data_IF_892615535972
#
_entry.id   IF_892615535972
#
_cell.length_a   1.000
_cell.length_b   1.000
_cell.length_c   1.000
_cell.angle_alpha   90.00
_cell.angle_beta   90.00
_cell.angle_gamma   90.00
#
_symmetry.space_group_name_H-M   'P 1'
#
loop_
_entity.id
_entity.type
_entity.pdbx_description
1 polymer ?
#
# COMPACT_ATOMS: atom_id res chain seq x y z
N UNK A 1 -26.20 43.24 13.17
CA UNK A 1 -24.83 42.98 12.20
C UNK A 1 -25.03 41.30 11.74
N UNK A 2 -25.87 40.65 11.40
CA UNK A 2 -25.77 39.29 11.28
C UNK A 2 -24.58 38.84 10.40
N UNK A 3 -24.05 38.43 11.56
CA UNK A 3 -22.95 37.11 11.23
C UNK A 3 -23.47 35.93 9.94
N UNK A 4 -22.53 36.46 8.74
CA UNK A 4 -22.42 35.90 7.66
C UNK A 4 -21.95 34.21 8.15
N UNK A 5 -22.75 33.35 8.39
CA UNK A 5 -22.09 31.93 8.33
C UNK A 5 -21.67 31.29 7.23
N UNK A 6 -20.42 31.76 6.58
CA UNK A 6 -19.44 30.86 5.36
C UNK A 6 -20.16 29.48 5.23
N UNK A 7 -20.85 29.36 4.58
CA UNK A 7 -21.35 27.54 4.48
C UNK A 7 -20.18 27.27 4.45
N UNK A 8 -19.77 26.07 5.31
CA UNK A 8 -18.49 25.11 5.52
C UNK A 8 -19.07 24.67 3.80
N UNK A 9 -17.72 24.71 2.66
CA UNK A 9 -17.85 23.83 1.60
C UNK A 9 -17.66 22.54 1.85
N UNK A 10 -18.51 21.56 1.71
CA UNK A 10 -18.59 20.14 1.88
C UNK A 10 -17.33 19.35 1.18
N UNK A 11 -15.93 19.15 2.01
CA UNK A 11 -15.00 18.71 1.21
C UNK A 11 -15.25 17.23 0.96
N UNK A 12 -14.57 16.58 -0.23
CA UNK A 12 -14.64 15.34 -0.39
C UNK A 12 -14.29 14.44 0.80
N UNK A 13 -13.74 14.87 1.56
CA UNK A 13 -13.46 14.00 2.66
C UNK A 13 -13.89 13.68 3.26
N UNK A 14 -15.04 14.63 3.55
CA UNK A 14 -15.89 14.46 4.62
C UNK A 14 -17.10 13.14 4.31
N UNK A 15 -17.06 12.57 3.17
CA UNK A 15 -17.52 10.97 2.49
C UNK A 15 -16.40 10.01 2.56
N UNK A 16 -16.79 8.84 2.45
CA UNK A 16 -16.36 7.57 2.55
C UNK A 16 -16.45 7.34 1.17
N UNK A 17 -15.40 6.61 0.47
CA UNK A 17 -15.54 5.60 -0.78
C UNK A 17 -16.37 4.26 -0.52
N UNK A 18 -17.49 4.77 -1.21
CA UNK A 18 -17.85 3.31 -1.31
C UNK A 18 -17.68 2.31 -2.51
N UNK A 19 -17.61 0.59 -2.34
CA UNK A 19 -17.42 -0.38 -3.80
C UNK A 19 -19.18 0.30 -4.23
N UNK A 20 -18.96 0.07 -5.62
CA UNK A 20 -20.51 0.09 -6.43
C UNK A 20 -21.15 -1.29 -6.11
N UNK A 21 -20.85 -1.99 -5.21
CA UNK A 21 -21.35 -3.72 -4.98
C UNK A 21 -20.62 -3.86 -3.07
N UNK A 22 -21.19 -5.08 -2.63
CA UNK A 22 -20.92 -5.59 -1.43
C UNK A 22 -19.75 -6.41 -1.79
N UNK A 23 -18.70 -6.68 -1.06
CA UNK A 23 -17.65 -7.61 -1.18
C UNK A 23 -18.56 -8.65 -0.99
N UNK A 24 -18.56 -9.98 -1.90
CA UNK A 24 -18.82 -11.27 -2.18
C UNK A 24 -17.84 -12.31 -0.76
N UNK A 25 -19.01 -12.79 -0.28
CA UNK A 25 -18.67 -14.04 0.57
C UNK A 25 -17.56 -15.09 -0.13
N UNK A 26 -16.43 -14.96 0.21
CA UNK A 26 -15.77 -16.34 -0.08
C UNK A 26 -15.94 -17.45 0.29
N UNK A 27 -16.08 -18.87 -0.63
CA UNK A 27 -16.15 -20.00 -0.19
C UNK A 27 -15.18 -20.21 0.95
N UNK A 28 -15.16 -21.49 2.05
CA UNK A 28 -14.13 -21.61 3.07
C UNK A 28 -13.22 -22.03 2.52
N UNK A 29 -12.00 -21.85 3.25
CA UNK A 29 -9.95 -22.12 2.50
C UNK A 29 -9.70 -22.12 4.13
N UNK A 30 -8.27 -22.06 2.81
CA UNK A 30 -6.87 -21.65 4.48
C UNK A 30 -6.84 -20.20 4.92
N UNK A 31 -5.95 -19.38 5.07
CA UNK A 31 -5.85 -18.19 5.38
C UNK A 31 -6.60 -17.01 4.74
N UNK A 32 -6.69 -17.18 3.21
CA UNK A 32 -7.46 -16.20 2.59
C UNK A 32 -9.08 -15.60 3.07
N UNK A 33 -8.68 -14.12 3.20
CA UNK A 33 -9.50 -13.41 3.54
C UNK A 33 -10.26 -13.74 4.78
N UNK A 34 -9.58 -14.02 6.04
CA UNK A 34 -9.99 -14.18 7.17
C UNK A 34 -9.88 -12.55 7.96
N UNK A 35 -9.35 -11.45 7.03
CA UNK A 35 -9.44 -10.42 8.07
C UNK A 35 -7.67 -10.32 8.95
N UNK A 36 -7.02 -11.39 8.89
CA UNK A 36 -6.71 -11.35 10.19
C UNK A 36 -5.15 -12.27 9.51
N UNK A 37 -3.56 -11.66 9.19
CA UNK A 37 -2.45 -11.99 8.74
C UNK A 37 -1.43 -11.92 9.86
N UNK A 38 -0.80 -13.14 9.93
CA UNK A 38 0.31 -13.50 10.76
C UNK A 38 1.81 -13.41 9.97
N UNK A 39 2.29 -12.22 10.47
CA UNK A 39 3.56 -11.68 9.85
C UNK A 39 4.79 -12.72 10.50
N UNK A 40 4.85 -13.76 11.63
CA UNK A 40 5.54 -14.36 11.90
C UNK A 40 6.12 -13.48 13.04
N UNK A 41 6.80 -14.43 14.10
CA UNK A 41 7.74 -13.80 15.09
C UNK A 41 6.65 -13.38 16.07
N UNK A 42 5.54 -13.73 16.09
CA UNK A 42 3.96 -13.67 17.32
C UNK A 42 3.52 -12.13 16.83
N UNK A 43 3.77 -11.74 16.05
CA UNK A 43 2.66 -10.25 14.90
C UNK A 43 1.66 -11.01 14.24
N UNK A 44 0.52 -10.52 14.79
CA UNK A 44 -0.70 -10.39 13.96
C UNK A 44 -0.89 -9.03 13.20
N UNK A 45 -1.22 -9.18 12.35
CA UNK A 45 -1.82 -7.85 11.88
C UNK A 45 -3.39 -7.91 11.33
N UNK A 46 -3.70 -6.95 11.31
CA UNK A 46 -5.42 -6.96 10.90
C UNK A 46 -5.50 -5.25 9.78
N UNK A 47 -6.02 -5.49 9.14
CA UNK A 47 -6.21 -3.91 8.24
C UNK A 47 -7.41 -3.25 8.62
N UNK A 48 -7.72 -2.09 8.84
CA UNK A 48 -8.15 -1.45 9.58
C UNK A 48 -9.02 -0.02 8.30
N UNK A 49 -10.30 -0.03 7.92
CA UNK A 49 -10.81 0.99 7.16
C UNK A 49 -12.00 1.75 7.77
N UNK A 50 -11.75 1.59 8.94
CA UNK A 50 -13.14 2.44 9.87
C UNK A 50 -12.23 3.42 10.59
N UNK A 51 -12.52 4.81 11.01
CA UNK A 51 -11.39 6.02 11.40
C UNK A 51 -12.62 6.69 12.08
N UNK A 52 -12.11 7.99 13.18
CA UNK A 52 -12.34 8.77 13.34
C UNK A 52 -11.16 10.00 13.27
N UNK A 53 -12.15 10.67 12.87
CA UNK A 53 -11.61 12.64 12.42
C UNK A 53 -10.65 12.74 13.45
N UNK A 54 -9.51 13.42 13.84
CA UNK A 54 -8.85 13.51 14.69
C UNK A 54 -8.77 15.30 14.39
N UNK A 55 -8.18 15.66 13.15
CA UNK A 55 -7.68 16.86 12.42
C UNK A 55 -7.41 17.47 11.54
N UNK A 56 -8.14 18.34 11.07
CA UNK A 56 -8.19 18.89 9.53
C UNK A 56 -7.19 20.32 9.53
N UNK A 57 -6.46 20.26 8.81
CA UNK A 57 -5.89 21.62 8.15
C UNK A 57 -6.53 21.75 6.67
N UNK A 58 -6.50 23.19 6.40
CA UNK A 58 -7.52 23.28 4.68
C UNK A 58 -6.97 24.45 3.81
N UNK A 59 -5.24 23.87 4.26
CA UNK A 59 -4.36 24.52 2.94
C UNK A 59 -3.08 23.99 3.23
N UNK A 60 -2.53 24.36 2.04
CA UNK A 60 -1.44 22.94 1.38
C UNK A 60 -2.44 21.95 0.63
N UNK A 61 -1.46 20.91 0.55
CA UNK A 61 -1.43 19.63 -0.22
C UNK A 61 -1.97 20.08 -1.33
N UNK A 62 -2.58 18.53 -1.81
CA UNK A 62 -3.38 18.35 -3.43
C UNK A 62 -4.43 20.04 -3.26
N UNK A 63 -4.40 20.19 -4.87
CA UNK A 63 -5.43 21.38 -4.86
C UNK A 63 -5.65 22.38 -3.88
N UNK A 64 -4.24 22.83 -2.59
CA UNK A 64 -4.62 23.53 -1.78
C UNK A 64 -6.09 23.34 -1.24
N UNK A 65 -6.54 22.07 -0.70
CA UNK A 65 -7.43 21.57 0.02
C UNK A 65 -6.93 20.95 1.45
N UNK A 66 -5.74 20.67 1.57
CA UNK A 66 -5.22 20.44 3.01
C UNK A 66 -5.17 19.05 2.92
N UNK A 67 -5.05 18.62 4.34
CA UNK A 67 -5.08 17.11 4.70
C UNK A 67 -5.92 16.58 5.76
N UNK A 68 -6.48 15.78 5.63
CA UNK A 68 -7.21 15.24 7.45
C UNK A 68 -6.51 13.76 7.52
N UNK A 69 -6.47 14.32 8.98
CA UNK A 69 -5.73 13.27 9.87
C UNK A 69 -6.53 12.39 10.60
N UNK A 70 -6.77 11.24 10.84
CA UNK A 70 -7.32 9.91 11.38
C UNK A 70 -7.00 9.23 12.28
N UNK A 71 -7.49 8.90 13.13
CA UNK A 71 -7.24 7.67 14.32
C UNK A 71 -7.89 5.98 14.03
N UNK A 72 -7.42 5.09 13.75
CA UNK A 72 -7.94 4.25 12.93
C UNK A 72 -9.13 3.08 14.60
N UNK A 73 -10.49 3.39 14.13
CA UNK A 73 -11.27 2.94 15.21
C UNK A 73 -12.22 1.24 14.87
N UNK A 74 -12.74 0.63 16.13
CA UNK A 74 -13.41 -0.70 15.76
C UNK A 74 -12.75 -1.09 15.73
N UNK A 75 -11.28 -1.54 16.31
CA UNK A 75 -10.16 -2.68 16.54
C UNK A 75 -11.14 -3.54 17.70
N UNK A 76 -10.84 -4.50 16.76
CA UNK A 76 -10.99 -6.40 17.62
C UNK A 76 -10.31 -6.34 18.55
N UNK A 77 -10.57 -7.14 19.69
CA UNK A 77 -10.06 -7.61 20.78
C UNK A 77 -8.27 -8.17 20.88
N UNK A 78 -7.71 -7.55 21.72
CA UNK A 78 -6.40 -7.47 21.85
C UNK A 78 -5.48 -7.07 20.50
N UNK A 79 -6.15 -5.96 19.25
CA UNK A 79 -5.63 -5.50 18.52
C UNK A 79 -5.32 -3.70 19.14
N UNK A 80 -3.92 -3.33 18.57
CA UNK A 80 -3.47 -2.66 19.05
C UNK A 80 -3.14 -1.55 17.69
N UNK A 81 -3.09 0.02 17.70
CA UNK A 81 -3.24 0.93 16.89
C UNK A 81 -1.55 1.33 16.51
N UNK A 82 -0.83 1.02 15.39
CA UNK A 82 0.48 1.05 15.03
C UNK A 82 0.31 2.55 14.63
N UNK A 83 -0.40 3.48 14.05
CA UNK A 83 -0.51 4.71 13.93
C UNK A 83 -1.83 5.25 13.26
N UNK A 84 -1.74 7.05 13.45
CA UNK A 84 -2.51 7.85 12.35
C UNK A 84 -2.83 6.97 11.34
N UNK A 85 -3.64 7.58 10.49
CA UNK A 85 -3.56 7.73 8.90
C UNK A 85 -3.94 9.36 8.50
N UNK A 86 -3.54 9.69 7.12
CA UNK A 86 -3.80 10.84 6.90
C UNK A 86 -4.24 10.68 5.18
N UNK A 87 -5.15 11.81 4.64
CA UNK A 87 -5.05 11.91 3.34
C UNK A 87 -5.39 13.44 2.89
N UNK A 88 -5.16 13.42 1.65
CA UNK A 88 -5.87 14.51 1.16
C UNK A 88 -6.92 14.86 1.33
N UNK A 89 -7.59 16.30 1.25
CA UNK A 89 -9.31 16.56 1.55
C UNK A 89 -9.63 16.70 -0.20
N UNK A 90 -9.45 16.73 -1.34
CA UNK A 90 -9.81 16.28 -2.45
C UNK A 90 -10.33 15.23 -2.81
N UNK A 91 -10.32 14.00 -1.83
CA UNK A 91 -10.93 12.63 -2.12
C UNK A 91 -11.44 12.32 -1.15
N UNK A 92 -12.53 11.69 -1.41
CA UNK A 92 -13.48 10.87 -0.33
C UNK A 92 -12.54 9.90 0.48
N UNK A 93 -12.78 9.80 2.16
CA UNK A 93 -11.72 9.04 2.81
C UNK A 93 -12.00 7.48 1.97
N UNK A 94 -10.98 6.88 2.17
CA UNK A 94 -10.59 6.08 0.98
C UNK A 94 -9.29 4.94 1.61
N UNK A 95 -8.68 5.25 2.83
CA UNK A 95 -7.84 4.77 3.29
C UNK A 95 -7.60 3.73 3.81
N UNK A 96 -6.51 3.07 4.53
CA UNK A 96 -6.57 1.76 5.42
C UNK A 96 -5.06 1.82 6.47
N UNK A 97 -5.45 1.32 7.92
CA UNK A 97 -4.08 1.18 7.92
C UNK A 97 -4.03 -0.21 8.65
N UNK A 98 -2.75 -0.67 9.07
CA UNK A 98 -2.77 -2.03 9.81
C UNK A 98 -2.53 -1.95 11.09
N UNK A 99 -3.62 -2.50 11.85
CA UNK A 99 -3.30 -2.80 13.24
C UNK A 99 -2.60 -3.99 13.71
N UNK A 100 -1.92 -3.64 15.35
CA UNK A 100 -1.29 -5.01 15.32
C UNK A 100 -1.45 -5.84 16.66
N UNK A 101 -1.79 -6.76 16.70
CA UNK A 101 -1.78 -8.14 18.18
C UNK A 101 -0.76 -8.54 18.56
N UNK A 102 -0.22 -8.59 19.87
CA UNK A 102 0.89 -9.77 20.12
C UNK A 102 0.12 -11.12 20.15
N UNK A 103 1.08 -11.80 19.82
CA UNK A 103 0.56 -13.64 19.54
C UNK A 103 1.83 -14.59 20.45
N UNK A 104 2.56 -13.87 20.81
CA UNK A 104 4.09 -14.62 21.43
C UNK A 104 3.59 -15.19 22.82
N UNK A 105 4.62 -16.02 23.06
CA UNK A 105 4.01 -16.50 24.12
C UNK A 105 5.05 -16.24 25.27
N UNK A 106 6.50 -15.39 24.77
CA UNK A 106 7.47 -14.94 25.12
C UNK A 106 7.41 -13.73 26.18
N UNK A 107 8.28 -13.23 26.90
CA UNK A 107 8.41 -12.40 27.79
C UNK A 107 8.48 -11.22 27.13
N UNK A 108 9.62 -11.03 25.97
CA UNK A 108 9.75 -10.27 24.74
C UNK A 108 8.46 -10.08 23.30
N UNK A 109 7.34 -9.00 24.46
CA UNK A 109 6.30 -9.47 23.22
C UNK A 109 6.70 -9.00 21.97
N UNK A 110 5.59 -9.62 20.98
CA UNK A 110 6.27 -8.40 19.39
C UNK A 110 5.83 -7.19 19.59
N UNK A 111 4.79 -6.46 20.50
CA UNK A 111 4.29 -5.11 20.70
C UNK A 111 4.22 -4.38 21.87
N UNK A 112 5.09 -3.33 22.05
CA UNK A 112 5.50 -3.06 23.52
C UNK A 112 4.67 -1.39 23.33
N UNK A 113 4.67 -1.02 24.66
CA UNK A 113 3.90 0.87 24.83
C UNK A 113 5.14 1.60 24.62
N UNK A 114 5.03 2.57 24.00
CA UNK A 114 6.32 4.00 23.98
C UNK A 114 6.23 3.89 25.32
N UNK A 115 7.53 4.56 25.62
CA UNK A 115 8.29 5.17 27.03
C UNK A 115 7.60 6.34 27.16
N UNK A 116 8.18 7.25 25.81
CA UNK A 116 7.41 8.45 25.86
C UNK A 116 7.07 9.25 24.66
N UNK A 117 6.68 10.59 24.45
CA UNK A 117 6.78 11.47 23.04
C UNK A 117 7.45 12.33 22.97
N UNK A 118 7.58 12.59 21.67
CA UNK A 118 8.49 13.43 21.00
C UNK A 118 7.76 14.44 20.27
N UNK A 119 6.91 15.58 20.57
CA UNK A 119 6.16 16.36 19.55
C UNK A 119 7.49 16.92 18.44
N UNK A 120 6.73 16.26 16.91
CA UNK A 120 7.54 16.46 15.71
C UNK A 120 6.69 17.66 15.60
N UNK A 121 5.59 17.78 15.65
CA UNK A 121 5.27 19.08 14.49
C UNK A 121 4.00 19.74 15.23
N UNK A 122 3.51 21.00 15.44
CA UNK A 122 2.29 21.19 15.98
C UNK A 122 2.02 22.54 15.00
N UNK A 123 0.97 23.14 15.09
CA UNK A 123 0.07 24.39 14.68
C UNK A 123 -0.04 25.34 15.56
N UNK A 124 -0.06 25.05 16.67
CA UNK A 124 -0.53 26.41 17.68
C UNK A 124 0.43 27.15 17.41
N UNK A 125 1.66 27.36 16.51
CA UNK A 125 2.32 28.81 16.19
C UNK A 125 2.54 29.06 14.31
N UNK A 126 1.06 28.80 14.09
CA UNK A 126 0.82 29.52 12.61
C UNK A 126 -0.96 29.47 12.69
N UNK A 127 -0.84 31.11 11.92
CA UNK A 127 -2.18 31.74 11.51
C UNK A 127 -2.89 31.22 10.45
N UNK A 128 -3.33 29.85 10.27
CA UNK A 128 -3.59 29.12 9.42
C UNK A 128 -5.11 28.70 9.31
N UNK A 129 -5.70 28.27 8.25
CA UNK A 129 -7.29 27.43 8.26
C UNK A 129 -7.17 25.80 8.62
N UNK A 130 -7.53 26.26 9.98
CA UNK A 130 -7.58 24.31 10.63
C UNK A 130 -8.50 24.55 11.14
N UNK A 131 -9.62 23.46 11.68
CA UNK A 131 -10.60 23.32 12.52
C UNK A 131 -9.97 23.75 13.97
N UNK A 132 -8.96 23.30 14.60
CA UNK A 132 -8.21 23.28 15.83
C UNK A 132 -6.70 22.93 15.32
N UNK A 133 -5.95 23.38 16.98
CA UNK A 133 -4.44 23.01 16.84
C UNK A 133 -4.28 21.46 16.71
N UNK A 134 -3.15 21.36 15.48
CA UNK A 134 -2.97 20.09 15.55
C UNK A 134 -1.22 20.04 16.23
N UNK A 135 -1.23 18.39 16.74
CA UNK A 135 -0.06 18.04 17.39
C UNK A 135 0.00 16.69 16.94
N UNK A 136 1.37 16.26 16.38
CA UNK A 136 1.95 15.31 15.71
C UNK A 136 3.36 14.43 16.56
N UNK A 137 3.04 13.27 17.41
CA UNK A 137 3.61 12.92 18.53
C UNK A 137 4.35 11.94 17.58
N UNK A 138 5.68 11.17 17.54
CA UNK A 138 6.47 10.49 17.37
C UNK A 138 6.60 9.37 18.91
N UNK A 139 6.25 8.37 18.90
CA UNK A 139 6.91 7.51 19.93
C UNK A 139 7.82 7.46 20.24
N UNK A 140 8.73 7.11 21.38
CA UNK A 140 9.44 7.05 21.97
C UNK A 140 9.61 5.60 22.11
N UNK A 141 10.10 4.82 21.19
CA UNK A 141 10.16 3.09 21.73
C UNK A 141 11.02 2.90 22.47
N UNK A 142 10.56 2.18 23.68
CA UNK A 142 12.00 1.48 24.59
C UNK A 142 13.06 0.09 23.60
N UNK A 143 14.01 0.29 24.23
CA UNK A 143 15.30 -0.43 23.96
C UNK A 143 14.69 -2.42 23.01
N UNK A 144 15.28 -2.53 21.86
CA UNK A 144 14.98 -3.28 20.58
C UNK A 144 13.29 -3.24 20.24
N UNK A 145 12.42 -1.98 20.40
CA UNK A 145 11.62 -1.71 19.63
C UNK A 145 11.75 -0.51 18.91
N UNK A 146 11.09 -0.17 17.63
CA UNK A 146 10.71 0.62 16.53
C UNK A 146 9.27 1.37 16.66
N UNK A 147 9.01 2.71 16.53
CA UNK A 147 7.72 2.78 15.75
C UNK A 147 7.34 2.73 14.64
N UNK A 148 6.42 2.44 13.92
CA UNK A 148 5.77 2.40 12.57
C UNK A 148 4.80 3.17 12.17
N UNK A 149 4.81 4.69 13.30
CA UNK A 149 3.35 5.30 13.06
C UNK A 149 3.58 6.23 13.85
N UNK A 150 3.26 7.50 13.89
CA UNK A 150 2.60 8.71 14.84
C UNK A 150 1.17 8.31 15.44
N UNK A 151 1.05 9.49 16.80
CA UNK A 151 0.01 9.80 17.13
C UNK A 151 -0.56 11.05 16.82
N UNK A 152 -1.70 11.62 16.44
CA UNK A 152 -1.63 12.75 16.43
C UNK A 152 -3.19 13.27 17.48
N UNK A 153 -2.66 14.50 18.17
CA UNK A 153 -3.91 14.84 19.55
C UNK A 153 -4.57 16.30 18.44
N UNK A 154 -5.80 16.60 18.93
CA UNK A 154 -5.51 18.17 19.31
C UNK A 154 -5.98 18.58 20.56
N UNK A 155 -4.83 18.10 21.55
CA UNK A 155 -4.70 18.41 22.96
C UNK A 155 -2.88 18.52 22.82
N UNK A 156 -2.16 19.73 23.48
CA UNK A 156 -0.95 20.22 23.30
C UNK A 156 -0.40 19.02 24.78
N UNK A 157 -0.84 17.99 25.53
CA UNK A 157 -0.57 17.40 25.94
C UNK A 157 -0.08 15.92 25.85
N UNK A 158 0.38 15.06 26.23
CA UNK A 158 1.16 14.25 25.77
C UNK A 158 0.41 12.91 25.91
N UNK A 159 0.03 12.13 24.93
CA UNK A 159 -1.26 11.12 24.97
C UNK A 159 -0.49 10.08 25.58
N UNK A 160 -1.61 9.05 26.27
CA UNK A 160 -1.65 8.04 26.79
C UNK A 160 -0.43 7.08 26.12
N UNK A 161 0.14 6.46 27.05
CA UNK A 161 1.08 5.58 26.36
C UNK A 161 0.50 4.13 25.95
N UNK A 162 -0.82 3.58 26.62
CA UNK A 162 -1.39 2.98 26.16
C UNK A 162 -2.59 2.97 24.90
N UNK A 163 -2.28 4.29 24.13
CA UNK A 163 -2.43 5.10 22.72
C UNK A 163 -1.97 4.40 21.29
N UNK A 164 -0.88 3.71 21.75
CA UNK A 164 -0.04 3.24 20.23
C UNK A 164 0.52 2.15 20.34
N UNK A 165 1.12 0.98 20.18
CA UNK A 165 2.41 0.16 19.83
C UNK A 165 4.09 0.61 19.44
N UNK A 166 4.74 0.38 19.92
CA UNK A 166 5.81 -0.20 19.38
C UNK A 166 6.05 -1.19 18.59
N UNK A 167 6.97 -1.51 17.77
CA UNK A 167 7.08 -3.43 17.16
C UNK A 167 8.56 -3.53 17.23
N UNK A 168 8.64 -4.64 17.90
CA UNK A 168 10.38 -5.56 18.10
C UNK A 168 10.87 -5.46 16.58
N UNK A 169 12.58 -5.06 16.37
CA UNK A 169 13.19 -4.10 15.46
C UNK A 169 13.59 -5.22 14.56
N UNK A 170 13.35 -6.54 15.44
CA UNK A 170 13.34 -7.87 14.25
C UNK A 170 12.01 -7.78 13.37
N UNK A 171 10.80 -7.90 13.41
CA UNK A 171 9.91 -7.50 12.82
C UNK A 171 9.29 -6.14 11.90
N UNK A 172 10.59 -5.43 12.10
CA UNK A 172 10.51 -4.34 10.92
C UNK A 172 11.75 -4.68 9.84
N UNK A 173 11.15 -3.51 8.81
CA UNK A 173 11.75 -3.39 7.78
C UNK A 173 12.60 -1.82 7.54
N UNK A 174 13.50 -1.46 6.44
CA UNK A 174 13.69 0.08 6.46
C UNK A 174 12.65 0.68 5.27
N UNK A 175 11.85 1.57 5.37
CA UNK A 175 11.01 2.45 4.41
C UNK A 175 11.51 3.29 3.91
N UNK A 176 11.13 3.55 2.90
CA UNK A 176 11.29 5.05 2.19
C UNK A 176 9.98 5.91 1.91
N UNK A 177 10.02 6.92 1.29
CA UNK A 177 9.21 8.07 1.32
C UNK A 177 8.94 7.59 -0.57
N UNK A 178 7.59 7.85 -0.72
CA UNK A 178 6.69 7.22 -1.96
C UNK A 178 5.88 8.00 -2.63
N UNK A 179 4.94 8.99 -1.54
CA UNK A 179 4.35 10.34 -2.33
C UNK A 179 4.44 11.46 -1.55
N UNK A 180 4.34 12.25 -1.86
CA UNK A 180 4.51 13.70 -1.26
C UNK A 180 3.19 14.37 -0.93
N UNK A 181 2.74 14.71 0.18
CA UNK A 181 1.58 15.87 0.44
C UNK A 181 2.46 17.10 1.04
N UNK A 182 2.66 17.55 0.64
CA UNK A 182 3.44 18.60 0.63
C UNK A 182 2.69 20.04 1.39
N UNK A 183 2.62 20.00 2.42
CA UNK A 183 1.78 20.60 3.16
C UNK A 183 2.18 22.47 3.83
N UNK A 184 3.36 22.52 4.04
CA UNK A 184 3.55 24.13 4.32
C UNK A 184 4.99 24.43 3.52
N UNK A 185 5.15 25.21 3.63
CA UNK A 185 6.12 26.44 2.79
C UNK A 185 6.08 27.48 3.75
N UNK A 186 6.37 27.82 4.66
CA UNK A 186 6.98 29.32 5.38
C UNK A 186 8.23 29.50 5.10
N UNK A 187 8.50 30.69 4.93
CA UNK A 187 9.82 31.03 5.19
C UNK A 187 10.78 30.37 5.27
N UNK A 188 10.89 30.23 6.67
CA UNK A 188 11.82 29.02 7.18
C UNK A 188 11.66 27.81 8.32
N UNK A 189 10.50 27.39 7.87
CA UNK A 189 10.52 25.83 7.98
C UNK A 189 9.77 25.39 6.72
N UNK A 190 10.28 23.88 5.97
CA UNK A 190 9.22 22.82 5.33
C UNK A 190 8.45 22.37 6.40
N UNK A 191 6.89 21.85 6.23
CA UNK A 191 6.82 20.77 6.96
C UNK A 191 5.88 20.09 5.94
N UNK A 192 6.16 18.59 5.67
CA UNK A 192 5.73 17.55 4.62
C UNK A 192 5.09 16.33 5.35
N UNK A 193 3.94 16.09 4.87
CA UNK A 193 3.97 14.35 5.26
C UNK A 193 4.08 13.84 4.33
N UNK A 194 3.97 12.48 4.02
CA UNK A 194 4.48 11.64 3.17
C UNK A 194 3.98 10.31 3.09
N UNK A 195 3.30 9.77 2.04
CA UNK A 195 3.05 8.03 2.63
C UNK A 195 4.43 7.43 2.15
N UNK A 196 5.08 6.37 3.12
CA UNK A 196 6.08 5.49 3.25
C UNK A 196 5.74 4.07 2.41
N UNK A 197 6.96 3.60 2.17
CA UNK A 197 6.85 1.80 1.38
C UNK A 197 7.79 1.75 2.06
N UNK A 198 7.60 0.09 1.72
CA UNK A 198 9.12 -0.65 1.76
C UNK A 198 10.33 0.05 0.91
N UNK A 199 11.49 0.08 1.86
CA UNK A 199 12.84 0.70 0.79
C UNK A 199 13.15 -0.77 0.09
N UNK A 200 13.32 -1.99 0.49
CA UNK A 200 13.43 -3.56 -0.33
C UNK A 200 11.93 -3.46 -1.09
N UNK A 201 12.19 -4.00 -2.41
CA UNK A 201 11.00 -4.70 -3.16
C UNK A 201 11.12 -5.52 -4.00
N UNK A 202 10.10 -5.75 -4.08
CA UNK A 202 10.52 -7.77 -5.19
C UNK A 202 9.29 -8.40 -4.82
N UNK A 203 9.87 -10.25 -5.56
CA UNK A 203 8.72 -11.18 -5.03
C UNK A 203 9.17 -12.02 -3.98
N UNK A 204 10.55 -11.84 -3.16
CA UNK A 204 11.21 -11.83 -2.33
C UNK A 204 11.27 -10.83 -1.35
N UNK A 205 10.82 -9.86 -1.49
CA UNK A 205 10.80 -8.88 -0.29
C UNK A 205 9.94 -8.53 0.57
N UNK A 206 10.18 -8.82 1.87
CA UNK A 206 9.43 -8.97 3.15
C UNK A 206 8.77 -7.68 3.88
N UNK A 207 9.13 -6.83 3.63
CA UNK A 207 8.67 -5.25 4.21
C UNK A 207 7.61 -5.03 3.45
N UNK A 208 6.49 -4.75 4.41
CA UNK A 208 4.88 -4.74 4.40
C UNK A 208 4.77 -3.13 5.24
N UNK A 209 3.63 -1.99 4.07
CA UNK A 209 3.57 -0.70 4.48
C UNK A 209 2.06 -0.94 5.55
N UNK A 210 2.43 -0.24 6.75
CA UNK A 210 1.27 0.25 7.90
C UNK A 210 0.33 0.71 7.44
N UNK A 211 0.61 1.41 6.02
CA UNK A 211 -0.37 2.67 5.97
C UNK A 211 -0.50 3.76 6.57
N UNK A 212 0.39 4.11 7.54
CA UNK A 212 0.48 5.31 8.13
C UNK A 212 1.61 6.46 7.19
N UNK A 213 1.76 7.52 7.71
CA UNK A 213 2.35 8.76 7.01
C UNK A 213 3.73 9.04 7.90
N UNK A 214 4.35 10.06 7.04
CA UNK A 214 5.70 10.38 7.54
C UNK A 214 5.48 12.00 7.18
N UNK A 215 5.46 12.24 8.82
CA UNK A 215 6.15 13.90 9.33
C UNK A 215 7.51 14.08 9.50
N UNK A 216 7.70 15.24 8.20
CA UNK A 216 9.22 15.15 8.46
C UNK A 216 9.04 17.40 8.80
N UNK A 217 9.80 17.95 9.85
CA UNK A 217 10.08 19.36 9.69
C UNK A 217 11.75 19.55 8.72
N UNK A 218 11.61 20.52 8.65
CA UNK A 218 13.13 20.76 8.00
C UNK A 218 13.23 20.13 6.34
N UNK A 219 14.47 20.82 5.94
CA UNK A 219 15.11 20.33 4.41
C UNK A 219 16.53 19.71 4.47
N UNK A 220 16.64 18.97 5.34
CA UNK A 220 18.21 18.68 5.68
C UNK A 220 18.68 17.32 4.56
N UNK A 221 19.24 17.66 3.36
CA UNK A 221 20.18 16.84 2.47
C UNK A 221 20.76 15.56 2.99
N UNK A 222 21.12 15.53 4.39
CA UNK A 222 21.44 14.16 4.40
C UNK A 222 20.25 12.63 4.70
N UNK A 223 20.97 11.96 4.28
CA UNK A 223 19.99 10.26 4.29
C UNK A 223 19.96 10.44 6.14
N UNK A 224 19.36 10.94 6.74
CA UNK A 224 19.22 10.29 7.74
C UNK A 224 17.86 8.77 7.70
N UNK A 225 18.17 7.69 8.67
CA UNK A 225 17.60 6.86 8.91
C UNK A 225 15.85 7.54 8.82
N UNK A 226 14.69 7.43 8.47
CA UNK A 226 13.43 7.67 8.50
C UNK A 226 12.74 7.17 10.23
N UNK A 227 12.45 7.81 10.86
CA UNK A 227 12.30 8.37 12.56
C UNK A 227 10.69 6.68 12.38
N UNK A 228 10.19 6.04 11.53
CA UNK A 228 9.28 5.61 11.36
C UNK A 228 9.70 4.23 10.42
N UNK A 229 9.61 3.28 10.38
CA UNK A 229 10.17 1.77 9.87
C UNK A 229 8.53 0.98 9.18
N UNK A 230 8.45 0.30 8.24
CA UNK A 230 7.51 -0.63 7.98
C UNK A 230 7.99 -2.00 8.77
N UNK A 231 6.81 -3.04 8.75
CA UNK A 231 6.78 -3.91 9.60
C UNK A 231 7.63 -5.19 8.32
N UNK A 232 7.84 -6.25 8.61
CA UNK A 232 8.74 -7.25 8.47
C UNK A 232 7.73 -9.11 8.44
N UNK A 233 7.52 -9.18 7.20
CA UNK A 233 6.87 -10.33 6.44
C UNK A 233 7.93 -11.25 6.99
N UNK A 234 8.03 -12.27 8.38
CA UNK A 234 8.98 -13.21 8.32
C UNK A 234 8.80 -14.93 7.98
N UNK A 235 7.38 -14.70 8.13
CA UNK A 235 6.71 -16.19 8.07
C UNK A 235 6.68 -16.43 6.40
N UNK A 236 6.61 -15.51 5.47
CA UNK A 236 6.26 -15.49 4.28
C UNK A 236 5.40 -16.63 3.92
N UNK A 237 4.53 -17.04 4.09
CA UNK A 237 3.34 -18.06 3.98
C UNK A 237 2.54 -18.18 2.95
N UNK A 238 2.22 -19.06 1.43
CA UNK A 238 1.25 -19.09 0.92
C UNK A 238 -0.12 -19.56 1.55
N UNK A 239 -0.17 -19.94 2.52
CA UNK A 239 -1.26 -20.36 3.38
C UNK A 239 -2.70 -18.98 3.10
N UNK A 240 -2.42 -17.83 3.11
CA UNK A 240 -2.55 -16.94 2.77
C UNK A 240 -3.34 -16.58 1.20
N UNK A 241 -2.93 -16.89 0.29
CA UNK A 241 -3.69 -17.08 -1.10
C UNK A 241 -4.72 -18.24 -0.95
N UNK A 242 -5.70 -17.58 -1.89
CA UNK A 242 -7.19 -18.38 -2.61
C UNK A 242 -6.94 -19.73 -2.59
N UNK A 243 -7.59 -20.44 -2.35
CA UNK A 243 -7.56 -21.68 -3.02
C UNK A 243 -8.33 -21.65 -4.46
N UNK A 244 -8.26 -22.77 -4.92
CA UNK A 244 -8.95 -22.93 -6.09
C UNK A 244 -10.33 -22.25 -6.50
N UNK A 245 -10.90 -23.19 -5.28
CA UNK A 245 -12.54 -22.60 -5.01
C UNK A 245 -12.81 -20.75 -5.06
N UNK A 246 -12.09 -20.23 -4.47
CA UNK A 246 -12.09 -19.23 -4.05
C UNK A 246 -11.34 -17.89 -5.06
N UNK A 247 -10.53 -18.62 -5.83
CA UNK A 247 -10.31 -18.04 -6.81
C UNK A 247 -11.13 -18.16 -8.32
N UNK A 248 -12.00 -18.68 -8.58
CA UNK A 248 -13.04 -18.82 -9.24
C UNK A 248 -14.65 -17.94 -8.86
N UNK A 249 -14.22 -18.11 -7.38
CA UNK A 249 -15.42 -17.22 -6.93
C UNK A 249 -15.49 -15.84 -6.91
N UNK A 250 -14.05 -15.41 -6.79
CA UNK A 250 -13.52 -13.75 -7.32
C UNK A 250 -13.29 -13.46 -9.02
N UNK A 251 -12.84 -14.63 -9.57
CA UNK A 251 -12.98 -14.39 -11.30
C UNK A 251 -14.62 -14.14 -11.36
N UNK A 252 -15.50 -14.67 -11.05
CA UNK A 252 -16.96 -14.96 -11.33
C UNK A 252 -17.38 -13.55 -10.35
N UNK A 253 -16.88 -12.85 -9.28
CA UNK A 253 -17.80 -11.99 -8.79
C UNK A 253 -17.16 -10.32 -9.68
N UNK A 254 -15.57 -10.27 -9.78
CA UNK A 254 -15.21 -9.69 -10.50
C UNK A 254 -14.65 -9.28 -11.86
N UNK A 255 -14.15 -10.48 -12.76
CA UNK A 255 -13.55 -10.57 -13.71
C UNK A 255 -14.89 -9.33 -14.77
N UNK A 256 -13.89 -8.83 -15.75
CA UNK A 256 -14.59 -7.62 -16.71
C UNK A 256 -15.42 -8.97 -17.44
N UNK A 257 -16.48 -8.52 -18.39
CA UNK A 257 -17.27 -8.82 -19.42
C UNK A 257 -16.26 -8.65 -20.31
N UNK A 258 -15.58 -9.63 -21.13
CA UNK A 258 -15.18 -8.56 -22.78
C UNK A 258 -15.95 -9.36 -23.83
N UNK A 259 -16.49 -8.43 -24.37
CA UNK A 259 -17.04 -8.31 -26.13
C UNK A 259 -16.19 -8.28 -26.82
N UNK A 260 -15.82 -9.33 -27.63
CA UNK A 260 -14.94 -9.42 -28.79
C UNK A 260 -15.65 -8.81 -30.08
N UNK A 261 -15.64 -7.97 -30.59
CA UNK A 261 -15.95 -7.75 -32.12
C UNK A 261 -16.06 -8.98 -33.16
N UNK A 262 -17.06 -8.52 -33.98
CA UNK A 262 -17.12 -9.94 -35.02
C UNK A 262 -16.04 -9.94 -35.80
N UNK A 263 -15.34 -8.84 -36.23
CA UNK A 263 -14.28 -8.17 -36.98
C UNK A 263 -12.16 -8.01 -35.91
N UNK A 264 -13.16 -8.53 -34.67
CA UNK A 264 -11.66 -8.79 -33.75
C UNK A 264 -10.36 -9.70 -35.07
N UNK A 265 -9.39 -8.76 -34.68
CA UNK A 265 -7.99 -9.26 -35.74
C UNK A 265 -7.18 -10.49 -34.89
N UNK A 266 -7.18 -10.11 -33.37
CA UNK A 266 -6.70 -10.93 -32.31
C UNK A 266 -7.49 -11.76 -31.57
N UNK A 267 -7.93 -12.83 -31.49
CA UNK A 267 -8.86 -13.70 -30.49
C UNK A 267 -7.69 -13.67 -29.13
N UNK A 268 -8.23 -14.06 -28.17
CA UNK A 268 -7.54 -15.01 -26.74
C UNK A 268 -7.38 -16.64 -27.21
N UNK A 269 -6.55 -16.89 -26.36
CA UNK A 269 -5.88 -18.13 -26.25
C UNK A 269 -5.16 -18.41 -24.80
N UNK A 270 -5.17 -19.26 -24.06
CA UNK A 270 -4.46 -19.84 -23.35
C UNK A 270 -2.66 -19.41 -23.62
N UNK A 271 -1.87 -19.52 -22.64
CA UNK A 271 -0.40 -19.04 -22.84
C UNK A 271 0.15 -20.38 -23.12
N UNK A 272 -0.20 -21.66 -23.35
CA UNK A 272 0.02 -22.89 -23.54
C UNK A 272 -0.15 -22.54 -25.01
N UNK A 273 -1.31 -22.52 -25.61
CA UNK A 273 -1.80 -22.68 -26.96
C UNK A 273 -0.86 -21.68 -27.31
N UNK A 274 -0.37 -20.85 -26.96
CA UNK A 274 -0.05 -19.40 -27.85
C UNK A 274 1.59 -19.95 -28.01
N UNK A 275 2.01 -20.53 -26.75
CA UNK A 275 3.41 -20.78 -26.77
C UNK A 275 3.25 -21.84 -28.03
N UNK A 276 2.37 -22.96 -27.66
CA UNK A 276 2.88 -24.28 -28.58
C UNK A 276 2.69 -23.85 -30.11
N UNK A 277 2.17 -22.69 -30.41
CA UNK A 277 1.56 -22.53 -32.05
C UNK A 277 2.06 -21.38 -32.40
N UNK A 278 3.21 -21.18 -32.10
CA UNK A 278 4.43 -20.71 -33.02
C UNK A 278 4.50 -18.74 -32.82
N UNK A 279 4.08 -18.75 -31.54
CA UNK A 279 4.61 -17.13 -30.93
C UNK A 279 6.06 -17.24 -30.66
N UNK A 280 6.78 -16.14 -30.75
CA UNK A 280 8.17 -16.51 -30.90
C UNK A 280 8.92 -15.19 -29.44
N UNK A 281 9.89 -15.70 -29.34
CA UNK A 281 10.46 -14.63 -27.97
C UNK A 281 11.71 -13.98 -28.85
N UNK A 282 11.71 -12.53 -28.66
CA UNK A 282 12.53 -11.68 -29.44
C UNK A 282 13.59 -11.72 -28.23
N UNK A 283 14.93 -11.62 -29.13
CA UNK A 283 15.96 -10.92 -28.33
C UNK A 283 16.74 -9.64 -28.97
N UNK A 284 16.64 -8.68 -28.29
CA UNK A 284 17.66 -7.64 -28.82
C UNK A 284 19.24 -7.57 -27.84
N UNK A 285 20.23 -7.63 -28.55
CA UNK A 285 21.36 -7.62 -27.95
C UNK A 285 22.23 -6.57 -28.53
N UNK A 286 22.82 -5.43 -27.95
CA UNK A 286 24.02 -4.39 -29.07
C UNK A 286 22.90 -4.14 -30.63
N UNK A 287 22.24 -3.73 -30.50
CA UNK A 287 21.07 -3.73 -31.94
C UNK A 287 20.58 -4.63 -32.86
N UNK A 288 21.57 -5.99 -32.77
CA UNK A 288 20.91 -6.97 -33.32
C UNK A 288 19.62 -7.72 -32.71
N UNK A 289 18.73 -8.45 -33.41
CA UNK A 289 17.57 -8.76 -33.09
C UNK A 289 17.55 -10.42 -33.51
N UNK A 290 17.20 -11.23 -32.45
CA UNK A 290 16.83 -12.85 -32.84
C UNK A 290 15.95 -13.24 -32.40
N UNK A 291 15.16 -14.03 -33.01
CA UNK A 291 14.10 -14.85 -32.85
C UNK A 291 14.00 -16.29 -32.42
N UNK A 292 13.50 -16.00 -31.50
CA UNK A 292 13.50 -17.90 -30.62
C UNK A 292 12.45 -18.49 -30.54
N UNK A 293 12.32 -19.71 -30.90
CA UNK A 293 10.99 -20.51 -30.27
C UNK A 293 10.25 -20.53 -28.71
N UNK A 294 9.62 -19.89 -28.34
CA UNK A 294 9.02 -20.61 -27.04
C UNK A 294 9.03 -21.86 -26.92
N UNK A 295 9.84 -22.62 -25.86
CA UNK A 295 9.27 -23.30 -25.87
C UNK A 295 7.24 -23.88 -25.06
N UNK A 296 7.13 -24.86 -25.14
CA UNK A 296 5.67 -25.07 -25.02
C UNK A 296 4.98 -24.71 -23.36
N UNK A 297 6.35 -24.53 -22.44
CA UNK A 297 6.24 -24.96 -21.10
C UNK A 297 6.65 -22.95 -20.37
N UNK A 298 7.51 -22.34 -21.39
CA UNK A 298 8.02 -20.98 -20.87
C UNK A 298 9.32 -21.16 -20.57
N UNK A 299 10.05 -22.42 -20.56
CA UNK A 299 11.10 -22.66 -19.81
C UNK A 299 12.17 -21.60 -19.88
N UNK A 300 12.10 -21.19 -21.48
CA UNK A 300 13.09 -20.84 -22.20
C UNK A 300 12.97 -19.34 -22.00
N UNK A 301 11.83 -18.46 -21.31
CA UNK A 301 11.51 -17.36 -21.31
C UNK A 301 12.62 -16.30 -20.06
N UNK A 302 13.01 -15.43 -19.88
CA UNK A 302 13.72 -14.51 -19.34
C UNK A 302 13.07 -14.70 -17.58
N UNK A 303 14.05 -15.15 -16.65
CA UNK A 303 13.64 -15.47 -15.56
C UNK A 303 13.58 -14.29 -14.13
N UNK A 304 14.01 -13.16 -14.76
CA UNK A 304 14.37 -11.47 -14.11
C UNK A 304 15.76 -11.66 -14.21
N UNK A 305 16.32 -10.29 -13.70
CA UNK A 305 17.70 -9.69 -13.79
C UNK A 305 16.92 -8.72 -14.00
N UNK A 306 18.66 -7.81 -13.79
CA UNK A 306 18.48 -6.12 -13.86
C UNK A 306 18.96 -6.03 -15.41
N UNK A 307 18.23 -4.90 -15.73
CA UNK A 307 17.99 -4.10 -16.60
C UNK A 307 19.79 -3.59 -17.59
N UNK A 308 20.86 -3.93 -17.00
CA UNK A 308 22.20 -3.80 -17.26
C UNK A 308 22.60 -3.75 -17.90
N UNK A 309 21.96 -5.43 -18.88
CA UNK A 309 22.56 -6.03 -19.95
C UNK A 309 22.76 -5.56 -21.42
N UNK A 310 22.12 -4.72 -21.75
CA UNK A 310 21.77 -3.94 -23.21
C UNK A 310 21.09 -5.03 -23.64
N UNK A 311 20.26 -5.64 -22.65
CA UNK A 311 19.61 -7.41 -23.51
C UNK A 311 17.88 -6.73 -23.32
N UNK A 312 16.93 -6.68 -24.62
CA UNK A 312 15.46 -6.43 -24.19
C UNK A 312 15.14 -7.58 -24.96
N UNK A 313 13.87 -8.21 -24.02
CA UNK A 313 13.13 -9.48 -24.14
C UNK A 313 11.90 -9.22 -24.66
N UNK A 314 11.15 -9.32 -25.49
CA UNK A 314 9.51 -9.02 -25.61
C UNK A 314 9.27 -10.35 -26.39
N UNK A 315 7.60 -10.68 -26.73
CA UNK A 315 6.89 -11.57 -27.41
C UNK A 315 6.44 -11.18 -28.62
N UNK A 316 6.79 -11.73 -29.87
CA UNK A 316 6.34 -11.48 -31.33
C UNK A 316 5.34 -12.48 -31.73
N UNK A 317 4.33 -12.18 -32.74
CA UNK A 317 4.16 -13.22 -33.74
C UNK A 317 5.43 -13.33 -34.73
N UNK A 318 5.28 -15.28 -35.17
CA UNK A 318 6.09 -15.45 -36.05
C UNK A 318 5.83 -14.57 -37.28
N UNK A 319 7.15 -14.66 -38.04
CA UNK A 319 7.38 -13.79 -39.11
C UNK A 319 7.08 -14.93 -40.84
N UNK A 320 6.77 -16.43 -40.52
CA UNK A 320 5.76 -16.86 -40.99
C UNK A 320 4.64 -16.40 -40.66
N UNK A 321 3.45 -15.56 -42.69
CA UNK A 321 2.52 -15.52 -42.58
C UNK A 321 1.35 -16.50 -42.17
N UNK A 322 1.49 -17.62 -42.62
CA UNK A 322 0.60 -18.67 -42.31
C UNK A 322 0.37 -18.95 -40.94
N UNK A 323 1.48 -18.86 -39.82
CA UNK A 323 1.67 -19.09 -38.44
C UNK A 323 1.42 -17.67 -38.08
N UNK A 324 1.49 -16.89 -38.32
CA UNK A 324 1.13 -15.34 -37.80
C UNK A 324 -0.36 -15.57 -37.97
N UNK A 325 -0.86 -15.52 -39.31
CA UNK A 325 -2.43 -15.66 -39.26
C UNK A 325 -2.99 -16.52 -37.99
N UNK A 326 -2.65 -17.66 -38.16
CA UNK A 326 -3.39 -18.69 -37.00
C UNK A 326 -2.81 -18.34 -36.14
N UNK A 327 -2.08 -17.20 -35.23
CA UNK A 327 -1.35 -17.13 -33.79
C UNK A 327 -2.66 -16.13 -33.70
N UNK A 328 -2.78 -15.26 -34.69
CA UNK A 328 -4.01 -14.22 -34.65
C UNK A 328 -5.05 -14.57 -34.41
N UNK A 329 -5.56 -15.70 -35.10
CA UNK A 329 -7.09 -16.18 -34.48
C UNK A 329 -6.88 -16.67 -33.71
N UNK A 330 -6.23 -16.91 -32.67
CA UNK A 330 -6.22 -17.81 -30.93
C UNK A 330 -6.81 -19.02 -31.17
N UNK A 331 -7.44 -18.84 -29.83
CA UNK A 331 -8.17 -20.55 -29.43
C UNK A 331 -9.17 -20.23 -28.39
N UNK A 332 -10.24 -19.59 -28.70
CA UNK A 332 -11.40 -19.18 -27.95
C UNK A 332 -11.94 -20.57 -26.75
N UNK A 333 -11.59 -21.67 -27.09
CA UNK A 333 -12.70 -22.93 -26.27
C UNK A 333 -10.98 -22.89 -25.14
N UNK A 334 -9.79 -22.68 -25.68
CA UNK A 334 -8.67 -22.90 -24.86
C UNK A 334 -8.28 -21.54 -24.38
N UNK A 335 -9.26 -20.17 -24.20
CA UNK A 335 -8.84 -19.17 -23.27
C UNK A 335 -9.29 -19.27 -22.26
N UNK A 336 -8.46 -19.15 -21.12
CA UNK A 336 -8.98 -19.22 -19.61
C UNK A 336 -9.30 -18.00 -19.13
#
# INVERSE_FOLDING_TARGET
>A
MVGSHKKKKNLPIGSTFKLPAEIPVWPPGGGFATGIIDLGGGLLVSQITTFNKVWTIFEGGANNLGVTFFEPTGLSEGFFMLGCYCQPNNMPLHGWVLVGKDNSSLSNGALAKPVDYNLVWTTRSLKTKQDEEGYIWLPIAPDEYKPVGYVVTTSPEKPSLDRIRCVRSDLTDECTRYNSMKLWRTESKRFGVFDVRPMKRGIGAQGVSVGTFLAQSGGGTNPKPLPIVCLKNTKASFSYMPNLSQVEAMIKAYSPYMYLHPMEEYLPSSVDWFFSNGAVLMEKRKGVIGENAIRANGSNLPQGGSFDDGVTYWLDLPLDEAKRVKVKKGDLASAE
#
